data_IF_387724860356
#
_entry.id   IF_387724860356
#
_cell.length_a   1.000
_cell.length_b   1.000
_cell.length_c   1.000
_cell.angle_alpha   90.00
_cell.angle_beta   90.00
_cell.angle_gamma   90.00
#
_symmetry.space_group_name_H-M   'P 1'
#
loop_
_entity.id
_entity.type
_entity.pdbx_description
1 polymer ?
#
# COMPACT_ATOMS: atom_id res chain seq x y z
N UNK A 1 -24.96 -12.76 -7.39
CA UNK A 1 -24.94 -11.58 -5.83
C UNK A 1 -23.80 -12.34 -5.28
N UNK A 2 -23.63 -13.75 -4.85
CA UNK A 2 -22.43 -14.30 -4.17
C UNK A 2 -21.85 -15.42 -5.44
N UNK A 3 -21.86 -15.34 -6.65
CA UNK A 3 -21.08 -15.85 -7.31
C UNK A 3 -18.93 -15.73 -7.33
N UNK A 4 -18.74 -14.43 -6.79
CA UNK A 4 -17.29 -13.90 -6.45
C UNK A 4 -16.67 -14.70 -5.44
N UNK A 5 -17.45 -15.55 -4.65
CA UNK A 5 -17.64 -16.10 -3.29
C UNK A 5 -17.00 -17.95 -3.67
N UNK A 6 -17.65 -18.63 -4.77
CA UNK A 6 -17.57 -19.61 -5.68
C UNK A 6 -16.72 -19.61 -6.56
N UNK A 7 -16.57 -18.55 -7.17
CA UNK A 7 -15.57 -18.70 -8.16
C UNK A 7 -14.27 -18.62 -7.88
N UNK A 8 -13.33 -20.24 -8.46
CA UNK A 8 -11.93 -19.86 -8.02
C UNK A 8 -10.29 -18.74 -8.52
N UNK A 9 -11.24 -18.20 -9.19
CA UNK A 9 -10.60 -16.80 -9.87
C UNK A 9 -10.64 -15.71 -9.14
N UNK A 10 -11.84 -15.37 -8.64
CA UNK A 10 -11.04 -14.30 -7.35
C UNK A 10 -10.34 -14.67 -6.24
N UNK A 11 -11.10 -15.98 -5.95
CA UNK A 11 -9.77 -16.44 -4.77
C UNK A 11 -8.07 -16.26 -5.03
N UNK A 12 -7.85 -16.71 -6.58
CA UNK A 12 -6.65 -16.41 -6.97
C UNK A 12 -5.88 -14.86 -6.79
N UNK A 13 -7.02 -13.76 -7.93
CA UNK A 13 -6.85 -12.31 -7.59
C UNK A 13 -6.46 -11.92 -6.19
N UNK A 14 -7.39 -12.28 -5.57
CA UNK A 14 -7.18 -11.58 -3.98
C UNK A 14 -5.76 -12.17 -3.49
N UNK A 15 -5.55 -13.21 -3.54
CA UNK A 15 -4.25 -14.22 -3.06
C UNK A 15 -2.92 -13.11 -3.46
N UNK A 16 -2.91 -13.05 -5.11
CA UNK A 16 -1.66 -12.47 -5.68
C UNK A 16 -1.73 -10.77 -5.11
N UNK A 17 -2.91 -10.29 -4.97
CA UNK A 17 -3.23 -9.26 -4.63
C UNK A 17 -2.46 -8.94 -3.55
N UNK A 18 -3.18 -9.54 -2.07
CA UNK A 18 -2.29 -9.85 -1.00
C UNK A 18 -0.73 -9.74 -1.15
N UNK A 19 -0.51 -10.69 -1.82
CA UNK A 19 0.67 -11.27 -1.61
C UNK A 19 1.70 -10.11 -2.39
N UNK A 20 1.78 -9.38 -3.47
CA UNK A 20 2.13 -8.19 -3.73
C UNK A 20 1.99 -6.95 -3.20
N UNK A 21 1.06 -6.52 -2.27
CA UNK A 21 0.96 -5.81 -1.29
C UNK A 21 1.83 -5.91 0.07
N UNK A 22 1.82 -7.20 0.07
CA UNK A 22 2.84 -7.88 1.26
C UNK A 22 3.95 -7.78 1.06
N UNK A 23 5.18 -7.91 -0.57
CA UNK A 23 6.23 -7.97 -0.90
C UNK A 23 6.34 -6.12 -1.06
N UNK A 24 5.43 -5.45 -1.60
CA UNK A 24 5.79 -3.77 -1.79
C UNK A 24 6.37 -3.36 0.22
N UNK A 25 4.87 -4.08 1.13
CA UNK A 25 5.13 -3.36 2.29
C UNK A 25 6.30 -3.64 2.81
N UNK A 26 7.25 -4.71 2.56
CA UNK A 26 8.20 -5.35 3.40
C UNK A 26 9.53 -4.57 3.27
N UNK A 27 9.62 -4.28 1.58
CA UNK A 27 11.04 -3.47 1.19
C UNK A 27 10.54 -2.10 1.87
N UNK A 28 9.42 -1.24 1.69
CA UNK A 28 9.54 -0.05 2.35
C UNK A 28 9.67 0.14 4.63
N UNK A 29 9.09 -1.28 5.09
CA UNK A 29 9.55 -1.46 6.34
C UNK A 29 11.22 -1.97 6.24
N UNK A 30 11.63 -2.72 5.58
CA UNK A 30 13.00 -2.82 5.50
C UNK A 30 14.00 -1.46 5.40
N UNK A 31 13.80 -0.97 4.31
CA UNK A 31 14.52 0.43 4.12
C UNK A 31 14.11 1.12 5.21
N UNK A 32 13.59 1.56 6.00
CA UNK A 32 13.04 2.50 7.08
C UNK A 32 14.33 1.60 8.08
N UNK A 33 13.85 0.54 8.48
CA UNK A 33 14.59 -0.46 9.35
C UNK A 33 16.21 0.02 9.81
N UNK A 34 16.42 -0.44 8.39
CA UNK A 34 18.18 -0.26 8.10
C UNK A 34 18.62 1.16 8.02
N UNK A 35 17.82 2.47 7.89
CA UNK A 35 17.77 3.92 8.05
C UNK A 35 18.17 4.48 9.71
N UNK A 36 17.14 3.64 10.26
CA UNK A 36 17.10 3.93 11.79
C UNK A 36 18.11 3.48 12.81
N UNK A 37 18.81 1.95 12.05
CA UNK A 37 19.74 1.31 12.48
C UNK A 37 21.17 2.24 12.62
N UNK A 38 21.13 2.98 11.68
CA UNK A 38 22.21 4.18 11.63
C UNK A 38 22.19 5.37 12.23
N UNK A 39 21.39 5.40 12.96
CA UNK A 39 20.94 6.80 14.08
C UNK A 39 21.44 6.05 15.85
N UNK A 40 21.88 7.24 16.28
CA UNK A 40 22.95 7.01 17.26
C UNK A 40 21.54 6.74 18.19
N UNK A 41 21.84 5.53 19.52
CA UNK A 41 20.38 4.99 20.63
C UNK A 41 19.62 6.14 20.65
N UNK A 42 19.83 6.92 21.38
CA UNK A 42 18.95 7.79 22.07
C UNK A 42 18.09 8.57 21.22
N UNK A 43 18.16 8.65 19.49
CA UNK A 43 17.35 8.97 18.21
C UNK A 43 16.55 8.00 17.79
N UNK A 44 17.01 6.40 17.92
CA UNK A 44 16.56 5.46 17.28
C UNK A 44 14.87 5.39 17.95
N UNK A 45 14.74 5.65 18.42
CA UNK A 45 12.93 5.20 18.95
C UNK A 45 12.38 6.26 18.90
N UNK A 46 12.77 7.63 18.64
CA UNK A 46 12.00 8.45 17.96
C UNK A 46 11.97 8.68 16.74
N UNK A 47 13.40 7.89 15.71
CA UNK A 47 13.10 8.08 14.68
C UNK A 47 12.32 7.31 14.18
N UNK A 48 12.31 5.86 14.87
CA UNK A 48 11.32 4.67 13.87
C UNK A 48 9.88 5.06 14.49
N UNK A 49 9.42 5.61 15.24
CA UNK A 49 8.22 5.81 15.71
C UNK A 49 7.81 7.12 14.59
N UNK A 50 8.69 8.26 14.44
CA UNK A 50 8.54 8.99 13.23
C UNK A 50 8.12 8.77 12.06
N UNK A 51 9.76 7.88 11.60
CA UNK A 51 10.15 7.25 10.08
C UNK A 51 8.43 6.27 10.38
N UNK A 52 7.94 5.36 10.90
CA UNK A 52 6.97 4.28 10.43
C UNK A 52 5.30 5.32 10.67
N UNK A 53 5.45 6.52 11.21
CA UNK A 53 4.30 7.07 11.64
C UNK A 53 4.26 8.00 9.49
N UNK A 54 5.28 8.63 9.50
CA UNK A 54 5.80 9.11 7.95
C UNK A 54 5.76 8.37 6.78
N UNK A 55 6.09 7.15 6.71
CA UNK A 55 6.26 5.79 5.61
C UNK A 55 4.76 5.34 5.57
N UNK A 56 3.80 5.55 6.61
CA UNK A 56 2.51 5.30 6.78
C UNK A 56 1.58 6.34 6.00
N UNK A 57 1.88 7.44 6.29
CA UNK A 57 1.34 8.89 6.20
C UNK A 57 1.57 9.00 4.26
N UNK A 58 2.97 8.59 3.96
CA UNK A 58 3.72 8.38 2.73
C UNK A 58 2.55 7.39 1.73
N UNK A 59 2.60 6.46 2.17
CA UNK A 59 1.89 5.04 1.06
C UNK A 59 0.20 5.77 1.76
N UNK A 60 -0.63 6.31 2.64
CA UNK A 60 -1.84 6.72 2.31
C UNK A 60 -1.95 8.52 1.40
N UNK A 61 -0.93 8.95 1.29
CA UNK A 61 -0.84 10.31 0.50
C UNK A 61 -0.65 9.50 -0.96
N UNK A 62 0.34 8.26 -1.80
CA UNK A 62 0.27 7.94 -2.57
C UNK A 62 -0.97 7.11 -3.08
N UNK A 63 -1.81 6.15 -2.35
CA UNK A 63 -2.87 5.96 -2.57
C UNK A 63 -3.94 6.51 -2.82
N UNK A 64 -4.05 8.05 -1.97
CA UNK A 64 -4.93 8.98 -2.10
C UNK A 64 -4.25 9.60 -3.74
N UNK A 65 -3.60 9.82 -4.06
CA UNK A 65 -3.25 10.33 -5.70
C UNK A 65 -3.62 9.56 -6.19
N UNK A 66 -2.96 8.00 -6.46
CA UNK A 66 -3.60 7.38 -7.46
C UNK A 66 -5.10 6.83 -7.36
N UNK A 67 -5.69 7.26 -6.60
CA UNK A 67 -6.96 7.11 -6.82
C UNK A 67 -7.67 7.97 -6.90
N UNK A 68 -7.01 9.69 -6.98
CA UNK A 68 -7.40 10.72 -7.68
C UNK A 68 -7.35 11.06 -8.88
N UNK A 69 -5.90 10.11 -9.31
CA UNK A 69 -5.72 10.00 -10.60
C UNK A 69 -6.59 9.56 -11.59
N UNK A 70 -6.65 8.32 -10.77
CA UNK A 70 -7.43 7.21 -11.68
C UNK A 70 -8.85 7.49 -11.81
N UNK A 71 -9.26 8.42 -10.92
CA UNK A 71 -10.68 9.26 -11.20
C UNK A 71 -10.62 10.31 -11.70
N UNK A 72 -9.57 11.12 -12.28
CA UNK A 72 -9.39 11.57 -13.50
C UNK A 72 -9.35 11.27 -15.11
N UNK A 73 -8.91 9.97 -15.07
CA UNK A 73 -8.24 9.04 -16.13
C UNK A 73 -9.46 8.11 -16.39
N UNK A 74 -10.46 8.09 -15.31
CA UNK A 74 -11.79 7.11 -15.52
C UNK A 74 -12.38 9.05 -16.74
N UNK A 75 -12.74 8.07 -17.67
CA UNK A 75 -13.75 9.57 -18.37
C UNK A 75 -15.39 8.65 -17.63
N UNK A 76 -16.16 9.71 -17.61
CA UNK A 76 -17.58 9.81 -16.84
C UNK A 76 -18.12 9.33 -17.85
N UNK A 77 -17.85 8.30 -19.01
CA UNK A 77 -18.51 7.58 -20.01
C UNK A 77 -18.68 6.07 -19.32
N UNK A 78 -20.09 6.07 -19.00
CA UNK A 78 -20.45 4.35 -18.45
C UNK A 78 -20.74 4.38 -20.10
N UNK A 79 -20.11 2.98 -20.31
CA UNK A 79 -20.57 2.90 -21.69
C UNK A 79 -21.91 2.40 -21.54
N UNK A 80 -22.85 3.73 -22.10
CA UNK A 80 -24.31 2.62 -22.16
C UNK A 80 -24.30 0.92 -22.91
N UNK A 81 -24.03 0.59 -21.89
CA UNK A 81 -24.41 -1.17 -22.35
C UNK A 81 -24.08 -2.10 -20.80
#
# INVERSE_FOLDING_TARGET
MFEWITSPEAWVALATLTALEIVLGIDNIIFLSILVGRLPEHQRAFARTTGLALAMLTRLALLFSLTWVMSLTHPFMSPFG
#
